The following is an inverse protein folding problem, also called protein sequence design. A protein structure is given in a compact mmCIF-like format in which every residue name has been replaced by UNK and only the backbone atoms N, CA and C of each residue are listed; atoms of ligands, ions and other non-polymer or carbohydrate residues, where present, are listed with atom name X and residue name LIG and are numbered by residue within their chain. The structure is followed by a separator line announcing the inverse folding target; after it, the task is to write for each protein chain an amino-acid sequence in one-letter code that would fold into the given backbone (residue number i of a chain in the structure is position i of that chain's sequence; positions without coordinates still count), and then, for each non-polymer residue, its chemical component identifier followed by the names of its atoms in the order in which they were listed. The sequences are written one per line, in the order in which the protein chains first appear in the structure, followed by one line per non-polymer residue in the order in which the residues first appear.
data_IF_228317797853
#
_entry.id   IF_228317797853
#
_cell.length_a   1.000
_cell.length_b   1.000
_cell.length_c   1.000
_cell.angle_alpha   90.00
_cell.angle_beta   90.00
_cell.angle_gamma   90.00
#
_symmetry.space_group_name_H-M   'P 1'
#
loop_
_entity.id
_entity.type
_entity.pdbx_description
1 polymer ?
#
# COMPACT_ATOMS: atom_id res chain seq x y z
N UNK A 1 -21.03 -10.01 61.18
CA UNK A 1 -21.14 -9.69 59.95
C UNK A 1 -20.13 -10.55 58.74
N UNK A 2 -20.29 -11.73 58.10
CA UNK A 2 -19.34 -11.81 56.82
C UNK A 2 -20.22 -11.19 55.53
N UNK A 3 -19.65 -10.61 54.88
CA UNK A 3 -20.09 -10.21 53.73
C UNK A 3 -19.74 -11.16 52.60
N UNK A 4 -20.29 -12.10 52.07
CA UNK A 4 -20.42 -12.57 51.22
C UNK A 4 -20.43 -12.43 49.54
N UNK A 5 -19.39 -12.44 49.30
CA UNK A 5 -18.64 -12.42 47.79
C UNK A 5 -19.27 -12.62 46.89
N UNK A 6 -20.49 -12.44 45.95
CA UNK A 6 -21.23 -13.11 44.76
C UNK A 6 -20.28 -13.61 43.91
N UNK A 7 -18.95 -14.37 43.69
CA UNK A 7 -18.14 -14.59 42.42
C UNK A 7 -19.48 -14.05 41.07
N UNK A 8 -19.15 -13.36 40.27
CA UNK A 8 -19.40 -13.26 38.62
C UNK A 8 -19.20 -14.64 38.18
N UNK A 9 -19.70 -15.65 38.09
CA UNK A 9 -19.77 -16.40 37.21
C UNK A 9 -19.83 -16.12 35.51
N UNK A 10 -18.59 -16.23 34.87
CA UNK A 10 -18.97 -15.85 33.25
C UNK A 10 -19.56 -16.99 32.80
N UNK A 11 -20.55 -16.80 31.98
CA UNK A 11 -21.59 -17.41 31.33
C UNK A 11 -20.60 -18.50 30.06
N UNK A 12 -20.83 -19.75 30.48
CA UNK A 12 -20.34 -20.68 29.37
C UNK A 12 -20.29 -20.02 27.89
N UNK A 13 -19.31 -20.35 27.18
CA UNK A 13 -18.95 -19.79 25.96
C UNK A 13 -19.45 -20.99 24.92
N UNK A 14 -20.32 -20.85 23.90
CA UNK A 14 -20.13 -22.03 23.05
C UNK A 14 -18.94 -22.13 22.71
N UNK A 15 -18.35 -23.30 22.11
CA UNK A 15 -17.46 -23.88 21.39
C UNK A 15 -18.01 -23.60 19.97
N UNK A 16 -16.88 -23.25 19.07
CA UNK A 16 -17.26 -23.43 17.35
C UNK A 16 -16.41 -24.34 16.91
N UNK A 17 -17.11 -25.34 16.62
CA UNK A 17 -16.70 -25.99 15.87
C UNK A 17 -16.27 -26.16 14.68
N UNK A 18 -15.33 -26.03 13.85
CA UNK A 18 -14.84 -25.99 12.56
C UNK A 18 -15.35 -26.97 11.60
N UNK A 19 -16.05 -27.37 10.44
CA UNK A 19 -16.07 -28.62 9.73
C UNK A 19 -15.51 -28.14 8.75
N UNK A 20 -14.08 -28.88 8.59
CA UNK A 20 -13.06 -28.21 7.46
C UNK A 20 -13.13 -29.04 6.37
N UNK A 21 -14.30 -30.22 6.54
CA UNK A 21 -14.22 -30.78 5.36
C UNK A 21 -15.81 -30.76 4.89
N UNK A 22 -16.18 -29.29 5.11
CA UNK A 22 -17.75 -28.84 4.37
C UNK A 22 -17.14 -28.10 3.25
N UNK A 23 -17.14 -27.56 1.96
CA UNK A 23 -17.16 -27.16 0.63
C UNK A 23 -17.62 -25.24 1.02
N UNK A 24 -18.56 -25.20 2.18
CA UNK A 24 -19.11 -23.86 2.10
C UNK A 24 -18.05 -23.18 3.28
N UNK A 25 -17.26 -23.75 4.58
CA UNK A 25 -16.64 -23.51 5.15
C UNK A 25 -15.53 -23.34 4.64
N UNK A 26 -14.90 -23.87 3.54
CA UNK A 26 -13.75 -23.61 2.95
C UNK A 26 -13.83 -22.26 1.98
N UNK A 27 -14.93 -22.59 0.82
CA UNK A 27 -15.34 -21.23 0.32
C UNK A 27 -15.72 -19.94 1.21
N UNK A 28 -15.89 -20.03 2.31
CA UNK A 28 -15.89 -19.06 3.63
C UNK A 28 -14.62 -18.50 3.78
N UNK A 29 -13.40 -19.16 4.26
CA UNK A 29 -11.95 -18.68 4.66
C UNK A 29 -11.19 -18.48 3.41
N UNK A 30 -11.47 -19.45 2.53
CA UNK A 30 -11.17 -18.33 1.30
C UNK A 30 -10.93 -17.29 0.92
N UNK A 31 -12.76 -16.63 0.60
CA UNK A 31 -12.94 -15.08 0.36
C UNK A 31 -12.57 -14.37 1.84
N UNK A 32 -12.70 -15.18 2.55
CA UNK A 32 -12.20 -13.96 3.85
C UNK A 32 -10.28 -13.64 3.72
N UNK A 33 -9.74 -14.88 3.50
CA UNK A 33 -7.81 -14.17 3.45
C UNK A 33 -8.09 -13.69 2.34
N UNK A 34 -8.89 -14.18 0.89
CA UNK A 34 -8.22 -13.17 -0.09
C UNK A 34 -9.25 -11.65 -0.33
N UNK A 35 -10.39 -11.32 0.82
CA UNK A 35 -10.47 -10.15 1.18
C UNK A 35 -9.78 -9.87 1.65
N UNK A 36 -9.26 -9.84 2.78
CA UNK A 36 -7.64 -9.06 3.41
C UNK A 36 -6.43 -8.69 2.59
N UNK A 37 -6.47 -10.07 2.03
CA UNK A 37 -4.97 -9.80 0.99
C UNK A 37 -5.33 -8.56 0.13
N UNK A 38 -6.44 -8.60 -0.99
CA UNK A 38 -6.88 -7.82 -1.60
C UNK A 38 -7.47 -5.99 -0.36
N UNK A 39 -7.80 -6.09 0.41
CA UNK A 39 -7.68 -4.83 1.48
C UNK A 39 -6.62 -4.12 1.95
N UNK A 40 -5.68 -5.32 1.90
CA UNK A 40 -4.25 -4.61 2.82
C UNK A 40 -3.31 -4.45 1.64
N UNK A 41 -3.35 -6.03 0.36
CA UNK A 41 -2.26 -5.59 -0.53
C UNK A 41 -2.42 -4.41 -1.51
N UNK A 42 -3.88 -4.25 -2.08
CA UNK A 42 -4.15 -2.88 -3.04
C UNK A 42 -3.56 -1.47 -2.33
N UNK A 43 -3.69 -1.57 -0.98
CA UNK A 43 -3.41 -0.20 -0.33
C UNK A 43 -1.81 -0.28 -0.76
N UNK A 44 -1.10 -1.19 0.14
CA UNK A 44 0.68 -1.35 0.26
C UNK A 44 0.92 -1.17 -1.50
N UNK A 45 0.60 -1.96 -2.27
CA UNK A 45 0.76 -1.45 -3.86
C UNK A 45 0.90 -0.37 -4.35
N UNK A 46 -0.01 0.56 -3.81
CA UNK A 46 -0.30 1.50 -4.35
C UNK A 46 0.45 2.83 -3.96
N UNK A 47 1.25 2.62 -2.44
CA UNK A 47 1.97 3.57 -1.51
C UNK A 47 3.31 3.19 -2.20
N UNK A 48 3.49 1.23 -2.78
CA UNK A 48 5.03 1.16 -3.29
C UNK A 48 5.54 1.56 -4.73
N UNK A 49 4.03 2.04 -5.53
CA UNK A 49 4.39 2.08 -6.45
C UNK A 49 4.45 4.05 -6.97
N UNK A 50 3.97 4.63 -6.03
CA UNK A 50 4.48 5.93 -5.48
C UNK A 50 5.70 6.26 -5.00
N UNK A 51 6.46 5.48 -4.14
CA UNK A 51 7.65 4.98 -3.64
C UNK A 51 8.77 5.06 -4.99
N UNK A 52 8.26 4.07 -5.64
CA UNK A 52 9.60 4.06 -6.90
C UNK A 52 9.22 4.85 -7.87
N UNK A 53 8.02 5.54 -7.94
CA UNK A 53 8.28 6.80 -8.79
C UNK A 53 8.90 8.08 -8.66
N UNK A 54 8.61 8.25 -6.85
CA UNK A 54 9.64 9.14 -6.77
C UNK A 54 11.00 8.74 -6.67
N UNK A 55 11.51 7.72 -6.57
CA UNK A 55 12.96 7.00 -6.44
C UNK A 55 13.57 7.35 -8.12
N UNK A 56 12.45 6.89 -8.88
CA UNK A 56 13.20 7.41 -10.35
C UNK A 56 12.85 8.84 -10.96
N UNK A 57 12.43 9.41 -9.87
CA UNK A 57 12.30 11.05 -10.21
C UNK A 57 13.96 11.99 -9.88
N UNK A 58 14.19 11.14 -8.55
CA UNK A 58 15.15 11.67 -7.91
C UNK A 58 16.39 10.80 -8.56
N UNK A 59 16.16 10.16 -9.24
CA UNK A 59 17.07 9.08 -10.17
C UNK A 59 17.44 9.77 -11.43
N UNK A 60 15.98 10.12 -12.32
CA UNK A 60 16.24 11.46 -13.28
C UNK A 60 17.02 12.81 -13.05
N UNK A 61 16.61 13.56 -11.97
CA UNK A 61 17.15 14.57 -11.59
C UNK A 61 18.32 14.40 -11.29
N UNK A 62 19.24 13.32 -10.67
CA UNK A 62 20.84 13.13 -10.35
C UNK A 62 21.33 12.56 -11.75
N UNK A 63 20.28 12.47 -12.85
CA UNK A 63 21.18 11.96 -14.27
C UNK A 63 21.14 13.34 -15.39
N UNK A 64 20.06 13.78 -15.01
CA UNK A 64 20.10 15.33 -15.36
C UNK A 64 21.28 15.86 -15.45
N UNK A 65 21.38 16.34 -13.69
CA UNK A 65 22.84 17.00 -13.00
C UNK A 65 23.84 16.37 -13.78
N UNK A 66 24.08 14.93 -14.06
CA UNK A 66 25.34 14.28 -14.26
C UNK A 66 25.70 15.19 -15.60
N UNK A 67 24.37 14.44 -16.91
CA UNK A 67 24.44 15.08 -18.26
C UNK A 67 24.95 16.10 -18.27
N UNK A 68 24.26 17.69 -17.76
CA UNK A 68 24.37 18.72 -17.82
C UNK A 68 26.20 18.45 -16.91
N UNK A 69 26.99 18.68 -16.40
CA UNK A 69 28.23 18.45 -16.20
C UNK A 69 29.27 18.00 -17.48
N UNK A 70 28.52 16.98 -18.34
CA UNK A 70 29.32 16.24 -19.18
C UNK A 70 29.08 16.74 -20.10
N UNK A 71 28.03 17.23 -20.91
CA UNK A 71 28.05 17.80 -22.16
C UNK A 71 27.29 19.40 -22.18
N UNK A 72 27.22 19.86 -21.20
CA UNK A 72 27.14 21.08 -20.98
C UNK A 72 25.16 21.27 -21.26
N UNK A 73 24.40 20.28 -21.51
CA UNK A 73 23.11 20.07 -22.18
C UNK A 73 22.61 19.50 -20.55
N UNK A 74 20.93 19.81 -20.33
CA UNK A 74 20.38 19.28 -19.81
C UNK A 74 19.38 17.93 -20.85
N UNK A 75 18.89 17.07 -20.03
CA UNK A 75 18.22 15.78 -20.76
C UNK A 75 16.69 16.32 -21.63
N UNK A 76 16.88 16.16 -22.41
CA UNK A 76 15.40 16.68 -23.54
C UNK A 76 13.76 15.97 -22.99
N UNK A 77 13.04 16.91 -23.26
CA UNK A 77 11.99 15.97 -22.80
C UNK A 77 11.26 14.72 -23.56
N UNK A 78 11.73 14.54 -24.49
CA UNK A 78 11.98 12.85 -25.13
C UNK A 78 12.57 12.01 -24.10
N UNK A 79 13.94 12.32 -24.23
CA UNK A 79 14.99 11.72 -23.36
C UNK A 79 14.23 11.56 -21.93
N UNK A 80 13.74 11.84 -21.15
CA UNK A 80 13.45 11.90 -19.63
C UNK A 80 11.58 11.61 -19.67
N UNK A 81 10.74 11.19 -21.29
CA UNK A 81 10.00 10.79 -21.39
C UNK A 81 10.34 9.25 -21.09
N UNK A 82 11.37 8.88 -21.77
CA UNK A 82 11.48 7.13 -22.13
C UNK A 82 12.11 6.84 -20.85
N UNK A 83 12.70 7.48 -19.87
CA UNK A 83 12.98 6.91 -18.15
C UNK A 83 11.63 7.00 -17.80
N UNK A 84 10.75 7.94 -17.79
CA UNK A 84 9.50 7.83 -16.83
C UNK A 84 8.36 8.43 -17.53
N UNK A 85 7.27 7.37 -17.71
CA UNK A 85 6.16 8.25 -18.44
C UNK A 85 5.71 8.98 -17.42
N UNK A 86 4.86 10.34 -18.46
CA UNK A 86 4.46 11.43 -17.66
C UNK A 86 2.93 11.04 -16.66
N UNK A 87 2.55 11.55 -15.30
CA UNK A 87 1.54 11.32 -14.60
C UNK A 87 0.64 12.25 -14.62
N UNK A 88 -0.60 11.71 -14.66
CA UNK A 88 -1.78 12.93 -15.02
C UNK A 88 -1.44 14.36 -13.54
N UNK A 89 -0.65 13.43 -12.45
CA UNK A 89 -0.27 14.58 -11.75
C UNK A 89 0.96 15.58 -11.88
N UNK A 90 1.51 15.12 -12.71
CA UNK A 90 2.78 16.34 -13.25
C UNK A 90 2.60 17.09 -14.10
N UNK A 91 1.35 17.42 -14.49
CA UNK A 91 1.04 18.84 -14.75
C UNK A 91 -0.19 19.03 -14.31
N UNK A 92 0.01 19.34 -12.96
CA UNK A 92 -0.87 19.98 -12.08
C UNK A 92 0.64 21.07 -11.11
N UNK A 93 0.14 22.45 -11.59
CA UNK A 93 0.96 23.48 -10.99
C UNK A 93 0.67 23.08 -9.34
N UNK A 94 1.43 22.51 -8.60
CA UNK A 94 0.85 22.75 -7.02
C UNK A 94 1.49 24.29 -6.79
N UNK A 95 0.29 24.49 -6.09
CA UNK A 95 0.53 26.22 -5.59
C UNK A 95 0.59 26.04 -4.35
N UNK A 96 2.03 26.11 -4.28
CA UNK A 96 2.38 26.47 -3.03
C UNK A 96 1.92 27.31 -2.24
N UNK A 97 1.01 27.16 -0.93
CA UNK A 97 0.72 27.89 -0.17
C UNK A 97 1.35 28.75 0.46
N UNK A 98 2.15 29.39 -0.11
CA UNK A 98 2.90 30.82 0.89
C UNK A 98 2.00 32.19 1.60
#
# INVERSE_FOLDING_TARGET
MRAERRRRGVAPRAGLEIDWSDPDTLVGVAGAVLGLAVGIGAPLFYISRDERDEARLEELRQLNRQTFKETGEYLSEEEIRAIRQPRWTDRREFQDDD
#
